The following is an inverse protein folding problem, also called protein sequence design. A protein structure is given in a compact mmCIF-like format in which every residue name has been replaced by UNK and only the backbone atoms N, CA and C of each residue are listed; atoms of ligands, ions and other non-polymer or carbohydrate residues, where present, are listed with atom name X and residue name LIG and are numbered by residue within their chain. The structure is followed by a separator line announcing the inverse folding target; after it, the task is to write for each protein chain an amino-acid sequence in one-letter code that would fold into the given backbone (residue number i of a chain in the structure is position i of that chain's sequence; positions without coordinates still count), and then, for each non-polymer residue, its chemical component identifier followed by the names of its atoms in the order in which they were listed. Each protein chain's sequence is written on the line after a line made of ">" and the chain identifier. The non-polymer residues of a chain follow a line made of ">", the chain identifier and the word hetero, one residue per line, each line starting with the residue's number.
data_IF_487928054550
#
_entry.id   IF_487928054550
#
_cell.length_a   1.000
_cell.length_b   1.000
_cell.length_c   1.000
_cell.angle_alpha   90.00
_cell.angle_beta   90.00
_cell.angle_gamma   90.00
#
_symmetry.space_group_name_H-M   'P 1'
#
loop_
_entity.id
_entity.type
_entity.pdbx_description
1 polymer ?
#
# COMPACT_ATOMS: atom_id res chain seq x y z
N UNK A 1 64.84 -9.16 -42.06
CA UNK A 1 65.91 -9.06 -42.06
C UNK A 1 65.30 -7.89 -41.47
N UNK A 2 66.24 -7.00 -40.07
CA UNK A 2 65.99 -6.19 -39.44
C UNK A 2 65.98 -4.70 -39.57
N UNK A 3 65.47 -3.85 -38.59
CA UNK A 3 66.61 -2.84 -38.63
C UNK A 3 65.55 -1.69 -37.73
N UNK A 4 65.63 -1.69 -36.28
CA UNK A 4 65.57 -1.09 -35.65
C UNK A 4 66.00 0.53 -35.58
N UNK A 5 65.06 1.68 -35.42
CA UNK A 5 65.61 2.68 -34.72
C UNK A 5 64.93 3.80 -33.96
N UNK A 6 65.17 3.23 -32.55
CA UNK A 6 65.28 4.26 -31.13
C UNK A 6 64.89 5.97 -31.52
N UNK A 7 63.72 6.48 -30.76
CA UNK A 7 63.61 8.07 -30.72
C UNK A 7 63.01 8.09 -29.48
N UNK A 8 63.82 7.91 -28.63
CA UNK A 8 63.42 8.75 -26.96
C UNK A 8 62.74 10.12 -26.95
N UNK A 9 61.84 10.52 -26.75
CA UNK A 9 62.01 11.56 -26.30
C UNK A 9 60.98 11.44 -24.60
N UNK A 10 61.52 11.68 -23.61
CA UNK A 10 61.11 11.88 -22.26
C UNK A 10 60.96 13.28 -22.10
N UNK A 11 59.61 13.51 -22.08
CA UNK A 11 58.83 14.64 -21.37
C UNK A 11 57.97 14.53 -20.08
N UNK A 12 58.78 14.45 -18.78
CA UNK A 12 57.52 14.61 -17.92
C UNK A 12 57.04 15.91 -17.21
N UNK A 13 55.02 15.34 -16.92
CA UNK A 13 54.63 16.81 -16.55
C UNK A 13 53.52 16.07 -15.48
N UNK A 14 54.69 16.53 -14.55
CA UNK A 14 53.89 16.38 -12.81
C UNK A 14 52.39 16.10 -12.96
N UNK A 15 51.68 15.18 -11.99
CA UNK A 15 50.62 15.10 -11.88
C UNK A 15 49.74 16.27 -11.53
N UNK A 16 48.74 16.26 -11.56
CA UNK A 16 47.26 17.19 -11.51
C UNK A 16 46.84 16.15 -10.34
N UNK A 17 46.73 16.37 -9.07
CA UNK A 17 45.64 15.36 -8.08
C UNK A 17 44.56 15.86 -8.10
N UNK A 18 43.78 14.56 -8.52
CA UNK A 18 41.97 14.25 -8.29
C UNK A 18 41.82 15.19 -7.58
N UNK A 19 41.03 16.63 -7.73
CA UNK A 19 40.60 16.88 -6.22
C UNK A 19 38.93 16.18 -6.39
N UNK A 20 38.47 15.13 -5.95
CA UNK A 20 37.37 14.20 -6.25
C UNK A 20 36.29 15.16 -5.68
N UNK A 21 35.24 14.97 -6.26
CA UNK A 21 33.96 15.32 -5.56
C UNK A 21 33.52 14.99 -4.27
N UNK A 22 33.77 15.45 -3.33
CA UNK A 22 33.17 15.05 -1.73
C UNK A 22 32.01 15.02 -1.82
N UNK A 23 30.87 13.73 -2.90
CA UNK A 23 29.27 13.90 -3.02
C UNK A 23 29.35 12.94 -1.57
N UNK A 24 29.36 13.69 -0.18
CA UNK A 24 29.17 13.32 1.18
C UNK A 24 27.83 12.01 0.18
N UNK A 25 28.38 10.91 0.67
CA UNK A 25 27.24 9.90 0.79
C UNK A 25 26.92 9.40 2.07
N UNK A 26 25.80 10.49 2.20
CA UNK A 26 24.33 10.04 3.24
C UNK A 26 24.03 8.90 3.39
N UNK A 27 24.69 7.88 3.73
CA UNK A 27 24.53 6.82 3.76
C UNK A 27 22.63 6.34 4.43
N UNK A 28 21.78 6.52 3.55
CA UNK A 28 20.74 6.47 4.37
C UNK A 28 21.00 4.92 4.55
N UNK A 29 20.90 4.71 5.99
CA UNK A 29 20.45 3.71 7.17
C UNK A 29 19.32 3.35 6.18
N UNK A 30 19.11 2.11 5.26
CA UNK A 30 17.73 1.64 4.74
C UNK A 30 17.14 1.06 6.12
N UNK A 31 16.83 1.83 6.57
CA UNK A 31 15.87 0.78 8.05
C UNK A 31 15.56 -0.09 7.55
N UNK A 32 15.96 -1.59 7.71
CA UNK A 32 15.37 -2.76 7.48
C UNK A 32 14.49 -3.31 8.03
N UNK A 33 13.13 -2.40 7.42
CA UNK A 33 11.65 -2.62 7.48
C UNK A 33 11.69 -4.20 7.94
N UNK A 34 11.55 -4.48 9.11
CA UNK A 34 11.13 -5.58 9.95
C UNK A 34 9.68 -6.31 9.26
N UNK A 35 9.63 -7.20 8.48
CA UNK A 35 8.83 -7.77 8.12
C UNK A 35 8.01 -9.02 8.94
N UNK A 36 7.19 -8.15 9.00
CA UNK A 36 6.32 -8.85 9.66
C UNK A 36 5.49 -10.06 9.26
N UNK A 37 4.79 -11.35 10.00
CA UNK A 37 4.37 -12.48 9.01
C UNK A 37 3.96 -13.16 10.58
N UNK A 38 2.32 -13.78 9.76
CA UNK A 38 2.22 -14.64 10.75
C UNK A 38 3.02 -16.04 11.88
N UNK A 39 2.71 -16.21 12.37
CA UNK A 39 3.91 -17.19 13.26
C UNK A 39 3.00 -18.51 13.59
N UNK A 40 1.83 -18.60 13.52
CA UNK A 40 1.19 -19.65 13.34
C UNK A 40 -0.05 -19.28 11.81
N UNK A 41 -0.66 -20.27 12.22
CA UNK A 41 -2.12 -20.35 11.72
C UNK A 41 -2.90 -19.89 11.96
N UNK A 42 -3.65 -18.72 11.28
CA UNK A 42 -4.39 -17.46 12.30
C UNK A 42 -5.74 -17.18 11.17
N UNK A 43 -6.63 -17.61 11.64
CA UNK A 43 -8.10 -17.20 11.48
C UNK A 43 -8.33 -15.57 11.54
N UNK A 44 -8.61 -14.84 10.07
CA UNK A 44 -9.08 -13.91 9.75
C UNK A 44 -10.79 -14.06 9.66
N UNK A 45 -11.63 -13.12 10.34
CA UNK A 45 -12.93 -13.02 10.17
C UNK A 45 -13.16 -11.90 10.45
N UNK A 46 -14.49 -11.59 9.84
CA UNK A 46 -15.40 -10.72 9.40
C UNK A 46 -16.56 -10.59 9.01
N UNK A 47 -16.87 -9.22 8.70
CA UNK A 47 -18.42 -9.12 7.58
C UNK A 47 -18.31 -8.30 5.81
N UNK A 48 -18.89 -8.34 4.83
CA UNK A 48 -18.62 -7.77 3.39
C UNK A 48 -19.98 -7.52 3.58
N UNK A 49 -19.51 -5.89 3.43
CA UNK A 49 -21.06 -4.72 2.88
C UNK A 49 -20.09 -3.58 1.65
N UNK A 50 -21.94 -3.45 2.06
CA UNK A 50 -21.34 -2.33 0.62
C UNK A 50 -22.77 -1.02 1.08
N UNK A 51 -22.71 0.06 0.14
CA UNK A 51 -23.60 1.33 0.44
C UNK A 51 -25.05 0.65 0.32
N UNK A 52 -25.27 -0.42 0.29
CA UNK A 52 -26.89 -0.95 -0.08
C UNK A 52 -27.30 -2.24 1.23
N UNK A 53 -25.80 -2.36 2.05
CA UNK A 53 -26.01 -2.88 3.20
C UNK A 53 -25.32 -4.33 2.97
N UNK A 54 -25.08 -5.71 4.21
CA UNK A 54 -24.88 -6.67 4.05
C UNK A 54 -24.53 -7.51 2.28
N UNK A 55 -23.62 -7.69 2.02
CA UNK A 55 -23.52 -8.96 0.95
C UNK A 55 -23.59 -10.40 1.51
N UNK A 56 -24.90 -11.05 0.82
CA UNK A 56 -24.87 -12.55 1.90
C UNK A 56 -23.89 -13.63 1.12
N UNK A 57 -23.68 -13.44 -0.19
CA UNK A 57 -23.24 -14.45 -0.65
C UNK A 57 -21.71 -14.05 -1.85
N UNK A 58 -21.05 -14.65 -1.68
CA UNK A 58 -19.81 -14.42 -2.70
C UNK A 58 -18.46 -15.08 -2.23
N UNK A 59 -17.40 -14.84 -2.26
CA UNK A 59 -15.68 -15.20 -2.66
C UNK A 59 -14.67 -14.09 -1.65
N UNK A 60 -14.12 -14.42 -0.49
CA UNK A 60 -13.26 -14.01 -0.76
C UNK A 60 -11.98 -14.44 -0.40
N UNK A 61 -10.98 -13.98 -0.93
CA UNK A 61 -9.70 -14.93 -1.88
C UNK A 61 -8.59 -13.84 -1.21
N UNK A 62 -7.32 -14.20 -0.35
CA UNK A 62 -6.77 -13.53 0.27
C UNK A 62 -5.57 -14.02 -0.54
N UNK A 63 -4.57 -12.94 -0.97
CA UNK A 63 -3.64 -13.06 -1.87
C UNK A 63 -2.60 -11.76 -1.03
N UNK A 64 -1.16 -12.73 -1.46
CA UNK A 64 -0.13 -11.47 -0.98
C UNK A 64 -0.24 -10.34 -2.01
N UNK A 65 1.02 -9.55 -1.24
CA UNK A 65 1.02 -7.80 -2.00
C UNK A 65 1.36 -7.98 -3.63
N UNK A 66 1.89 -9.13 -4.07
CA UNK A 66 1.91 -9.50 -5.79
C UNK A 66 0.65 -10.36 -6.00
N UNK A 67 -0.20 -10.05 -5.91
CA UNK A 67 -1.47 -10.96 -5.94
C UNK A 67 -1.45 -12.19 -5.85
N UNK A 68 -0.92 -12.68 -5.42
CA UNK A 68 -0.67 -14.26 -5.35
C UNK A 68 -1.90 -15.47 -4.16
N UNK A 69 -2.68 -15.50 -5.06
CA UNK A 69 -3.43 -16.66 -4.06
C UNK A 69 -3.06 -17.25 -2.97
N UNK A 70 -3.23 -16.78 -1.99
CA UNK A 70 -3.00 -17.60 -0.53
C UNK A 70 -4.06 -18.60 -0.33
N UNK A 71 -5.18 -18.38 0.30
CA UNK A 71 -6.30 -19.19 0.23
C UNK A 71 -7.66 -18.15 -0.01
N UNK A 72 -8.85 -19.21 -0.13
CA UNK A 72 -10.12 -18.38 -0.45
C UNK A 72 -11.42 -18.86 0.60
N UNK A 73 -12.58 -17.94 0.91
CA UNK A 73 -13.21 -18.90 1.59
C UNK A 73 -15.11 -18.47 0.97
N UNK A 74 -15.93 -18.94 0.60
CA UNK A 74 -17.03 -18.59 0.54
C UNK A 74 -17.65 -17.49 1.70
N UNK A 75 -18.48 -16.67 1.40
CA UNK A 75 -19.06 -15.58 2.18
C UNK A 75 -20.73 -16.47 2.66
N UNK A 76 -21.04 -16.29 3.70
CA UNK A 76 -21.93 -17.03 4.23
C UNK A 76 -22.74 -16.06 5.12
N UNK A 77 -24.22 -16.10 5.03
CA UNK A 77 -24.89 -14.57 4.88
C UNK A 77 -24.13 -13.28 5.74
N UNK A 78 -23.21 -13.58 4.81
CA UNK A 78 -22.45 -12.03 5.06
C UNK A 78 -21.21 -11.65 6.18
N UNK A 79 -21.01 -13.01 6.41
CA UNK A 79 -19.64 -13.14 7.39
C UNK A 79 -18.87 -14.04 6.29
N UNK A 80 -17.38 -13.75 6.71
CA UNK A 80 -16.46 -14.66 6.53
C UNK A 80 -15.68 -15.39 7.62
N UNK A 81 -15.06 -16.18 7.53
CA UNK A 81 -13.68 -17.33 8.27
C UNK A 81 -12.58 -17.87 7.10
N UNK A 82 -11.79 -17.40 7.76
CA UNK A 82 -10.44 -17.35 7.09
C UNK A 82 -9.29 -18.17 7.32
N UNK A 83 -8.68 -19.23 7.10
CA UNK A 83 -7.48 -19.42 8.01
C UNK A 83 -6.13 -19.11 6.69
N UNK A 84 -5.63 -18.21 7.69
CA UNK A 84 -4.33 -17.73 6.85
C UNK A 84 -3.30 -18.60 7.43
N UNK A 85 -2.36 -19.32 6.76
CA UNK A 85 -1.40 -20.39 7.01
C UNK A 85 -0.54 -19.76 7.83
N UNK A 86 0.11 -20.70 8.41
CA UNK A 86 2.00 -20.22 9.21
C UNK A 86 2.56 -19.44 8.11
N UNK A 87 3.55 -18.42 8.72
CA UNK A 87 4.90 -18.12 7.99
C UNK A 87 4.42 -17.32 6.50
N UNK A 88 3.11 -17.15 6.51
CA UNK A 88 2.15 -15.86 5.56
C UNK A 88 2.86 -14.47 6.16
N UNK A 89 3.27 -13.59 4.82
CA UNK A 89 4.17 -12.46 5.13
C UNK A 89 3.32 -11.64 4.91
N UNK A 90 3.66 -10.26 5.64
CA UNK A 90 2.35 -9.05 5.82
C UNK A 90 2.69 -7.60 4.81
N UNK A 91 2.25 -6.92 3.95
CA UNK A 91 0.95 -7.18 3.88
C UNK A 91 -0.01 -8.58 3.18
N UNK A 92 -1.01 -8.41 3.51
CA UNK A 92 -1.81 -9.48 3.00
C UNK A 92 -3.26 -8.55 2.20
N UNK A 93 -3.90 -9.02 1.41
CA UNK A 93 -5.09 -8.37 0.64
C UNK A 93 -6.42 -9.41 0.93
N UNK A 94 -7.01 -9.23 1.72
CA UNK A 94 -8.55 -9.86 1.20
C UNK A 94 -9.46 -8.95 0.25
N UNK A 95 -9.29 -9.97 -0.89
CA UNK A 95 -10.52 -9.31 -2.03
C UNK A 95 -12.03 -10.15 -2.16
N UNK A 96 -13.03 -9.18 -1.83
CA UNK A 96 -14.26 -10.22 -1.66
C UNK A 96 -15.02 -9.84 -3.51
N UNK A 97 -15.57 -10.93 -4.26
CA UNK A 97 -16.48 -10.90 -5.45
C UNK A 97 -16.97 -11.87 -5.10
N UNK A 98 -18.65 -11.03 -5.55
CA UNK A 98 -19.58 -11.50 -5.31
C UNK A 98 -20.11 -12.62 -6.46
N UNK A 99 -19.39 -11.77 -7.71
CA UNK A 99 -19.78 -12.55 -9.16
C UNK A 99 -18.42 -12.15 -10.03
N UNK A 100 -18.18 -12.78 -11.16
CA UNK A 100 -17.15 -12.60 -11.85
C UNK A 100 -17.42 -10.83 -12.93
N UNK A 101 -16.53 -10.21 -12.94
CA UNK A 101 -16.90 -8.96 -13.54
C UNK A 101 -17.60 -7.92 -12.54
N UNK A 102 -18.07 -8.57 -10.99
CA UNK A 102 -18.23 -7.21 -9.93
C UNK A 102 -17.29 -6.36 -9.83
N UNK A 103 -17.75 -5.29 -9.18
CA UNK A 103 -16.67 -4.13 -8.41
C UNK A 103 -16.29 -5.22 -6.93
N UNK A 104 -14.96 -5.45 -7.02
CA UNK A 104 -14.00 -6.08 -5.72
C UNK A 104 -13.89 -5.17 -4.48
N UNK A 105 -14.55 -5.67 -3.74
CA UNK A 105 -14.01 -4.72 -2.27
C UNK A 105 -13.02 -5.45 -1.68
N UNK A 106 -12.27 -4.43 -1.08
CA UNK A 106 -10.79 -5.15 -0.43
C UNK A 106 -10.20 -4.18 0.81
N UNK A 107 -9.98 -5.28 1.48
CA UNK A 107 -9.11 -4.80 2.58
C UNK A 107 -8.11 -5.16 2.73
N UNK A 108 -7.05 -4.50 3.33
CA UNK A 108 -5.66 -4.90 3.65
C UNK A 108 -5.16 -5.10 5.40
N UNK A 109 -4.25 -6.24 5.53
CA UNK A 109 -4.14 -6.87 6.73
C UNK A 109 -2.85 -6.34 6.84
N UNK A 110 -2.38 -5.70 7.99
CA UNK A 110 -0.83 -5.22 7.98
C UNK A 110 -0.19 -5.14 9.46
N UNK A 111 -1.34 -6.03 10.16
CA UNK A 111 -1.01 -6.41 11.79
C UNK A 111 -1.58 -7.44 12.09
N UNK A 112 -0.11 -8.79 12.63
CA UNK A 112 -0.25 -10.34 12.98
C UNK A 112 -1.17 -10.64 14.20
N UNK A 113 -1.59 -9.20 14.46
CA UNK A 113 -2.41 -9.36 15.66
C UNK A 113 -3.92 -9.27 15.85
N UNK A 114 -4.42 -8.35 14.71
CA UNK A 114 -5.61 -8.65 14.34
C UNK A 114 -6.29 -9.27 13.52
N UNK A 115 -7.44 -9.35 13.78
CA UNK A 115 -7.85 -10.71 13.35
C UNK A 115 -9.55 -10.86 12.98
N UNK A 116 -9.69 -9.19 12.96
CA UNK A 116 -11.38 -8.82 12.46
C UNK A 116 -10.96 -8.01 11.60
N UNK A 117 -11.65 -7.95 10.55
CA UNK A 117 -11.84 -6.98 9.16
C UNK A 117 -12.68 -6.85 8.43
N UNK A 118 -13.12 -5.94 8.56
CA UNK A 118 -15.02 -5.63 7.61
C UNK A 118 -13.89 -5.27 6.34
N UNK A 119 -15.07 -5.89 5.30
CA UNK A 119 -14.32 -5.44 4.14
C UNK A 119 -16.31 -5.05 3.06
N UNK A 120 -15.33 -3.27 3.04
CA UNK A 120 -16.50 -2.75 2.69
C UNK A 120 -15.84 -1.26 1.56
N UNK A 121 -17.17 -0.50 1.42
CA UNK A 121 -16.25 0.95 0.33
C UNK A 121 -15.17 1.38 0.78
N UNK A 122 -15.40 1.78 2.20
CA UNK A 122 -14.54 2.17 3.25
C UNK A 122 -13.37 1.96 3.19
N UNK A 123 -13.10 0.75 3.21
CA UNK A 123 -11.84 -0.01 3.50
C UNK A 123 -11.22 0.14 2.39
N UNK A 124 -11.69 -0.82 1.19
CA UNK A 124 -11.59 -0.56 0.01
C UNK A 124 -11.32 0.64 -0.74
N UNK A 125 -11.31 1.65 -0.46
CA UNK A 125 -11.22 3.43 -0.56
C UNK A 125 -9.64 3.66 0.23
N UNK A 126 -9.48 2.95 1.63
CA UNK A 126 -8.15 3.40 1.98
C UNK A 126 -7.20 2.02 1.74
N UNK A 127 -7.46 0.91 0.90
CA UNK A 127 -6.34 -0.02 0.63
C UNK A 127 -5.98 0.81 -0.64
N UNK A 128 -7.00 1.22 -1.73
CA UNK A 128 -6.31 1.72 -3.00
C UNK A 128 -5.28 3.03 -2.80
N UNK A 129 -6.29 4.05 -1.93
CA UNK A 129 -5.08 5.05 -1.48
C UNK A 129 -3.67 4.51 -0.84
N UNK A 130 -4.11 3.50 0.03
CA UNK A 130 -2.58 3.33 1.06
C UNK A 130 -1.58 2.54 -0.59
N UNK A 131 -2.52 1.73 -1.87
CA UNK A 131 -1.45 1.54 -2.58
C UNK A 131 -0.83 2.18 -3.31
N UNK A 132 -1.51 3.68 -3.78
CA UNK A 132 -1.33 4.38 -4.75
C UNK A 132 -0.13 5.76 -3.65
N UNK A 133 -0.17 5.33 -2.56
CA UNK A 133 1.53 6.24 -1.46
C UNK A 133 2.25 4.90 -1.62
N UNK A 134 2.43 4.35 -2.42
CA UNK A 134 3.54 3.31 -2.59
C UNK A 134 3.89 1.56 -1.71
N UNK A 135 2.01 1.68 -1.51
CA UNK A 135 1.91 0.27 -0.33
C UNK A 135 1.63 0.35 0.70
N UNK A 136 1.13 -0.99 1.31
CA UNK A 136 0.09 -1.18 2.45
C UNK A 136 1.09 -1.13 3.13
N UNK A 137 2.25 -0.09 3.81
CA UNK A 137 2.73 0.20 4.93
C UNK A 137 1.83 0.84 6.00
N UNK A 138 2.27 0.73 6.95
CA UNK A 138 1.57 1.45 8.41
C UNK A 138 1.55 2.98 8.36
N UNK A 139 2.19 3.31 7.71
CA UNK A 139 2.31 5.20 7.69
C UNK A 139 1.57 5.06 6.34
N UNK A 140 1.43 4.27 5.33
CA UNK A 140 0.51 5.07 4.27
C UNK A 140 -0.75 4.80 4.38
N UNK A 141 -1.27 3.39 4.96
CA UNK A 141 -2.60 2.97 5.59
C UNK A 141 -3.30 4.10 6.76
N UNK A 142 -2.41 4.50 7.84
CA UNK A 142 -2.91 5.37 8.65
C UNK A 142 -2.86 6.91 7.58
N UNK A 143 -2.19 7.51 7.15
CA UNK A 143 -2.22 8.50 6.20
C UNK A 143 -3.82 8.18 5.17
N UNK A 144 -4.00 7.19 4.90
CA UNK A 144 -5.07 6.86 3.45
C UNK A 144 -6.45 6.86 4.65
N UNK A 145 -6.20 6.58 5.52
CA UNK A 145 -7.47 6.47 6.51
C UNK A 145 -7.71 7.90 6.67
N UNK A 146 -6.98 8.69 7.30
CA UNK A 146 -7.25 10.20 7.77
C UNK A 146 -7.77 10.75 6.45
N UNK A 147 -7.34 10.38 5.42
CA UNK A 147 -7.68 11.26 4.11
C UNK A 147 -8.85 11.18 3.73
N UNK A 148 -9.51 9.45 4.01
CA UNK A 148 -10.48 8.55 3.17
C UNK A 148 -11.45 9.30 3.90
N UNK A 149 -11.75 9.48 4.89
CA UNK A 149 -12.71 10.40 6.22
C UNK A 149 -13.75 11.27 6.18
N UNK A 150 -12.91 12.38 4.64
CA UNK A 150 -12.85 13.55 4.71
C UNK A 150 -13.04 14.14 2.75
N UNK A 151 -13.81 13.08 2.43
CA UNK A 151 -13.87 13.18 0.99
C UNK A 151 -15.97 12.88 0.35
N UNK A 152 -16.50 14.01 0.52
CA UNK A 152 -17.76 13.80 -0.79
C UNK A 152 -16.76 14.34 -1.69
N UNK A 153 -16.66 14.08 -2.74
CA UNK A 153 -15.65 14.51 -4.10
C UNK A 153 -16.70 14.75 -5.05
N UNK A 154 -17.87 15.29 -4.58
CA UNK A 154 -19.28 16.38 -4.65
C UNK A 154 -18.61 18.14 -5.01
N UNK A 155 -17.18 18.20 -4.95
CA UNK A 155 -17.48 19.47 -4.33
C UNK A 155 -15.62 19.56 -4.39
N UNK A 156 -15.02 19.19 -5.35
CA UNK A 156 -13.63 19.82 -5.82
C UNK A 156 -13.61 20.54 -7.13
N UNK A 157 -14.77 20.70 -7.68
CA UNK A 157 -15.32 21.10 -9.19
C UNK A 157 -15.98 21.97 -9.06
N UNK A 158 -15.81 23.35 -8.16
CA UNK A 158 -16.53 24.43 -9.08
C UNK A 158 -16.12 25.83 -8.46
N UNK A 159 -15.01 25.90 -9.38
CA UNK A 159 -14.76 27.34 -9.42
C UNK A 159 -15.95 28.15 -9.16
N UNK A 160 -16.54 28.51 -9.05
CA UNK A 160 -17.56 29.47 -8.67
C UNK A 160 -18.31 29.31 -7.45
N UNK A 161 -17.94 29.75 -6.28
CA UNK A 161 -18.97 29.99 -5.10
C UNK A 161 -18.61 31.31 -4.11
N UNK A 162 -18.96 32.23 -4.14
CA UNK A 162 -18.81 33.75 -3.27
C UNK A 162 -19.53 33.27 -2.14
N UNK A 163 -20.20 32.68 -1.52
CA UNK A 163 -20.41 32.49 -0.45
C UNK A 163 -19.76 32.40 1.07
N UNK A 164 -20.19 32.99 1.82
CA UNK A 164 -20.16 33.04 3.31
C UNK A 164 -19.89 31.52 3.56
N UNK A 165 -19.12 30.86 4.30
CA UNK A 165 -18.85 29.42 4.68
C UNK A 165 -19.66 28.88 6.02
N UNK A 166 -19.87 30.23 6.44
CA UNK A 166 -20.89 30.15 8.30
C UNK A 166 -21.98 29.66 8.30
N UNK A 167 -22.73 29.94 7.31
CA UNK A 167 -24.45 29.78 7.33
C UNK A 167 -24.77 28.16 7.20
N UNK A 168 -23.57 26.97 7.23
CA UNK A 168 -23.88 25.85 6.96
C UNK A 168 -23.70 25.11 8.13
N UNK A 169 -22.82 25.82 9.29
CA UNK A 169 -22.62 24.85 10.53
C UNK A 169 -23.29 25.31 11.79
N UNK A 170 -24.01 26.58 11.63
CA UNK A 170 -24.95 27.13 12.35
C UNK A 170 -24.36 27.89 14.01
N UNK A 171 -23.92 28.69 13.38
CA UNK A 171 -23.07 29.61 14.44
C UNK A 171 -23.02 29.11 15.62
N UNK A 172 -21.78 28.48 16.49
CA UNK A 172 -21.30 28.03 17.63
C UNK A 172 -20.43 28.80 18.33
N UNK A 173 -21.20 29.72 19.63
CA UNK A 173 -20.72 30.37 20.33
C UNK A 173 -20.05 29.17 20.99
#
# INVERSE_FOLDING_TARGET
>A
MNRTIVFTVLLAFSGFALTGCEQEKKTAKASLAVVKKYAQATVLEGVVSNDKGVIKTGMVEVTDENGRLITHVAVDNGHYRVEVPANTVLPILLTFSSEPGAEKLVAAVIHDTITKYEINPSTTAIAKAAKAMGGYTHANMTRAAADTIHTPDANKTTTGWRGDPTTQYGGWH
#
